data_IF_969640173693
#
_entry.id   IF_969640173693
#
_cell.length_a   1.000
_cell.length_b   1.000
_cell.length_c   1.000
_cell.angle_alpha   90.00
_cell.angle_beta   90.00
_cell.angle_gamma   90.00
#
_symmetry.space_group_name_H-M   'P 1'
#
loop_
_entity.id
_entity.type
_entity.pdbx_description
1 polymer ?
#
# COMPACT_ATOMS: atom_id res chain seq x y z
N UNK A 1 -5.82 12.44 21.86
CA UNK A 1 -6.15 13.01 20.66
C UNK A 1 -6.09 12.08 19.61
N UNK A 2 -5.09 11.18 19.05
CA UNK A 2 -4.91 10.16 17.78
C UNK A 2 -5.57 8.60 18.86
N UNK A 3 -5.43 8.49 19.81
CA UNK A 3 -5.78 7.64 20.76
C UNK A 3 -7.22 7.51 20.66
N UNK A 4 -7.80 8.44 21.07
CA UNK A 4 -9.27 8.10 21.47
C UNK A 4 -10.08 8.16 20.02
N UNK A 5 -9.69 9.04 19.28
CA UNK A 5 -9.83 8.43 17.09
C UNK A 5 -9.74 6.81 17.05
N UNK A 6 -9.24 6.34 17.64
CA UNK A 6 -8.13 4.99 17.04
C UNK A 6 -8.86 4.03 18.08
N UNK A 7 -9.99 4.41 19.66
CA UNK A 7 -10.51 3.41 20.31
C UNK A 7 -12.08 3.35 19.72
N UNK A 8 -12.55 3.69 19.05
CA UNK A 8 -13.50 3.62 18.10
C UNK A 8 -13.76 3.65 16.63
N UNK A 9 -12.41 4.16 16.37
CA UNK A 9 -11.86 3.16 14.47
C UNK A 9 -10.61 2.85 14.89
N UNK A 10 -10.85 1.68 15.21
CA UNK A 10 -9.46 0.90 14.79
C UNK A 10 -8.47 0.97 13.58
N UNK A 11 -7.15 1.35 13.92
CA UNK A 11 -6.27 0.91 12.39
C UNK A 11 -6.69 2.41 11.27
N UNK A 12 -7.81 3.20 11.97
CA UNK A 12 -7.71 4.55 10.87
C UNK A 12 -6.45 4.98 10.37
N UNK A 13 -6.66 4.53 8.87
CA UNK A 13 -5.41 5.57 7.84
C UNK A 13 -4.90 6.95 8.26
N UNK A 14 -3.83 7.41 8.48
CA UNK A 14 -2.76 8.56 8.62
C UNK A 14 -3.72 9.88 7.77
N UNK A 15 -3.82 9.53 6.27
CA UNK A 15 -4.43 10.91 6.12
C UNK A 15 -5.99 11.21 6.08
N UNK A 16 -7.15 10.21 6.87
CA UNK A 16 -7.92 10.16 7.30
C UNK A 16 -7.76 10.70 8.83
N UNK A 17 -7.25 10.52 9.76
CA UNK A 17 -6.85 10.66 11.08
C UNK A 17 -6.49 12.38 10.69
N UNK A 18 -5.25 12.63 10.06
CA UNK A 18 -5.28 14.03 9.80
C UNK A 18 -6.24 15.15 9.32
N UNK A 19 -7.48 14.92 8.74
CA UNK A 19 -8.88 15.27 8.11
C UNK A 19 -9.73 15.26 9.82
N UNK A 20 -9.83 14.22 10.67
CA UNK A 20 -10.66 14.48 11.65
C UNK A 20 -9.69 15.40 12.58
N UNK A 21 -8.00 15.52 12.61
CA UNK A 21 -7.86 16.39 13.38
C UNK A 21 -7.21 17.54 12.95
N UNK A 22 -7.54 17.70 11.84
CA UNK A 22 -6.67 19.02 11.06
C UNK A 22 -6.73 20.59 11.56
N UNK A 23 -8.11 21.09 12.32
CA UNK A 23 -8.52 22.25 13.20
C UNK A 23 -7.30 22.39 14.06
N UNK A 24 -7.01 21.33 15.06
CA UNK A 24 -5.96 20.99 16.30
C UNK A 24 -4.94 21.12 15.93
N UNK A 25 -4.92 19.96 14.73
CA UNK A 25 -3.20 19.70 13.90
C UNK A 25 -2.55 21.71 13.31
N UNK A 26 -3.65 22.38 12.20
CA UNK A 26 -3.47 23.86 12.26
C UNK A 26 -3.01 24.50 13.23
N UNK A 27 -3.38 24.40 14.64
CA UNK A 27 -3.37 25.40 15.52
C UNK A 27 -1.99 25.07 16.11
N UNK A 28 -0.86 24.05 15.77
CA UNK A 28 0.05 23.66 16.05
C UNK A 28 0.81 23.56 15.26
N UNK A 29 0.52 23.83 13.67
CA UNK A 29 1.14 24.14 12.59
C UNK A 29 1.89 22.71 12.04
N UNK A 30 1.13 21.83 12.20
CA UNK A 30 1.56 20.42 12.02
C UNK A 30 0.98 20.41 10.74
N UNK A 31 1.72 19.91 9.28
CA UNK A 31 1.02 19.72 8.77
C UNK A 31 1.12 18.03 8.43
N UNK A 32 0.18 17.41 7.26
CA UNK A 32 0.44 16.18 6.65
C UNK A 32 1.65 15.15 6.58
N UNK A 33 3.03 15.40 6.28
CA UNK A 33 3.86 14.72 6.56
C UNK A 33 4.64 14.66 7.75
N UNK A 34 4.14 15.93 8.53
CA UNK A 34 4.69 16.07 10.11
C UNK A 34 4.33 15.47 11.05
N UNK A 35 2.97 15.02 10.14
CA UNK A 35 1.76 13.83 11.19
C UNK A 35 2.67 12.73 11.47
N UNK A 36 3.04 12.36 9.85
CA UNK A 36 3.60 10.86 9.71
C UNK A 36 5.19 10.90 10.32
N UNK A 37 5.58 11.70 10.32
CA UNK A 37 6.57 12.16 11.07
C UNK A 37 7.18 11.74 12.77
N UNK A 38 6.20 12.56 13.41
CA UNK A 38 5.61 12.27 14.84
C UNK A 38 5.11 11.07 14.70
N UNK A 39 3.79 10.49 14.29
CA UNK A 39 3.46 8.85 14.65
C UNK A 39 4.57 8.15 14.67
N UNK A 40 5.18 8.25 13.16
CA UNK A 40 6.45 7.27 13.19
C UNK A 40 7.37 7.29 14.76
N UNK A 41 7.91 8.66 15.05
CA UNK A 41 8.38 8.88 16.24
C UNK A 41 7.63 8.31 17.44
N UNK A 42 6.44 8.09 17.50
CA UNK A 42 5.55 7.77 18.82
C UNK A 42 5.33 6.28 18.51
N UNK A 43 5.41 5.73 17.69
CA UNK A 43 5.13 3.93 17.10
C UNK A 43 4.14 3.80 17.31
N UNK A 44 3.19 4.91 17.05
CA UNK A 44 1.29 5.12 16.31
C UNK A 44 1.44 4.77 15.04
N UNK A 45 2.58 4.96 14.11
CA UNK A 45 2.29 4.47 12.52
C UNK A 45 1.68 3.46 12.36
N UNK A 46 0.64 2.98 11.93
CA UNK A 46 -0.01 1.90 11.54
C UNK A 46 0.79 1.16 10.36
N UNK A 47 1.87 0.26 10.48
CA UNK A 47 2.36 -0.81 9.60
C UNK A 47 1.42 -1.82 8.95
N UNK A 48 0.50 -1.81 7.49
CA UNK A 48 -0.19 -2.72 6.96
C UNK A 48 0.82 -3.69 7.44
N UNK A 49 0.14 -5.24 7.71
CA UNK A 49 0.66 -6.28 8.16
C UNK A 49 0.59 -7.24 6.47
N UNK A 50 1.73 -7.64 6.37
CA UNK A 50 1.87 -8.20 4.69
C UNK A 50 0.78 -9.72 5.01
N UNK A 51 0.15 -9.89 4.46
CA UNK A 51 -0.26 -11.32 4.81
C UNK A 51 -0.09 -12.60 3.48
N UNK A 52 0.93 -13.36 3.99
CA UNK A 52 1.82 -14.44 3.14
C UNK A 52 1.47 -15.79 3.32
N UNK A 53 0.10 -15.46 3.79
CA UNK A 53 -0.87 -17.05 3.50
C UNK A 53 -1.48 -17.13 2.18
N UNK A 54 -0.99 -17.88 1.25
CA UNK A 54 -1.19 -18.30 -0.03
C UNK A 54 -1.93 -19.33 0.53
N UNK A 55 -3.21 -18.88 0.20
CA UNK A 55 -4.62 -19.71 0.33
C UNK A 55 -5.03 -20.79 -0.49
N UNK A 56 -4.12 -20.62 -2.02
CA UNK A 56 -4.66 -21.19 -3.07
C UNK A 56 -3.15 -22.21 -3.56
N UNK A 57 -3.84 -23.13 -3.58
CA UNK A 57 -2.75 -24.14 -3.80
C UNK A 57 -3.44 -24.26 -5.74
N UNK A 58 -3.13 -23.35 -6.25
CA UNK A 58 -3.87 -23.37 -7.80
C UNK A 58 -3.16 -24.19 -8.07
N UNK A 59 -3.54 -25.69 -8.51
CA UNK A 59 -3.01 -26.25 -9.16
C UNK A 59 -3.74 -26.03 -10.64
N UNK A 60 -3.62 -24.85 -11.22
CA UNK A 60 -3.43 -24.27 -12.11
C UNK A 60 -3.30 -24.62 -13.32
N UNK A 61 -4.09 -24.78 -14.27
CA UNK A 61 -4.18 -25.82 -15.58
C UNK A 61 -3.56 -24.95 -16.32
N UNK A 62 -3.12 -23.79 -16.67
CA UNK A 62 -2.61 -22.86 -17.76
C UNK A 62 -1.94 -22.58 -17.49
N UNK A 63 -0.42 -23.30 -18.14
CA UNK A 63 1.26 -23.35 -18.12
C UNK A 63 1.67 -22.25 -18.66
N UNK A 64 1.91 -20.84 -18.16
CA UNK A 64 3.02 -20.03 -18.72
C UNK A 64 3.87 -20.79 -19.75
N UNK A 65 3.69 -20.56 -21.29
CA UNK A 65 4.80 -21.10 -22.46
C UNK A 65 5.41 -19.77 -22.32
N UNK A 66 6.78 -20.63 -22.47
CA UNK A 66 7.69 -19.80 -23.09
C UNK A 66 8.10 -18.71 -24.64
N UNK A 67 7.88 -17.44 -24.78
CA UNK A 67 7.69 -16.83 -26.02
C UNK A 67 8.96 -17.54 -26.85
N UNK A 68 8.84 -18.41 -27.81
CA UNK A 68 9.39 -18.75 -28.80
C UNK A 68 10.07 -18.11 -29.87
N UNK A 69 9.64 -16.75 -30.31
CA UNK A 69 9.64 -15.92 -31.06
C UNK A 69 10.63 -14.94 -30.71
N UNK A 70 11.20 -14.79 -29.79
CA UNK A 70 11.91 -13.96 -29.01
C UNK A 70 13.38 -13.24 -29.64
N UNK A 71 13.74 -14.77 -29.54
CA UNK A 71 15.27 -15.39 -30.36
C UNK A 71 15.21 -15.43 -31.81
N UNK A 72 14.31 -15.22 -32.53
CA UNK A 72 14.17 -15.61 -34.40
C UNK A 72 14.20 -14.23 -35.05
N UNK A 73 14.73 -13.78 -35.41
CA UNK A 73 15.52 -12.41 -36.53
C UNK A 73 14.34 -12.97 -37.26
N UNK A 74 13.21 -11.69 -37.28
CA UNK A 74 12.10 -11.47 -38.27
C UNK A 74 12.79 -10.72 -39.56
N UNK A 75 12.27 -11.21 -40.54
CA UNK A 75 13.00 -10.43 -42.01
C UNK A 75 12.13 -9.99 -43.15
N UNK A 76 10.66 -10.43 -42.63
CA UNK A 76 9.71 -9.61 -43.28
C UNK A 76 8.47 -9.53 -42.64
N UNK A 77 7.46 -8.64 -43.15
CA UNK A 77 6.47 -8.79 -42.67
C UNK A 77 5.17 -10.16 -42.63
N UNK A 78 4.59 -10.08 -41.30
CA UNK A 78 3.81 -10.91 -40.97
C UNK A 78 4.33 -12.62 -40.88
N UNK A 79 5.57 -12.43 -40.63
CA UNK A 79 6.43 -13.80 -40.07
C UNK A 79 5.80 -14.51 -38.92
N UNK A 80 5.26 -13.98 -37.82
CA UNK A 80 4.54 -14.53 -36.56
C UNK A 80 3.53 -13.86 -36.37
#
# INVERSE_FOLDING_TARGET
MVQGIRSVMPRIGTGKLYYLLYDSLQEMGVGGDKLFSILKANHLLIKPKRNYRITTNSHHRFRKHKNLIADLPLTHPEQV
#
